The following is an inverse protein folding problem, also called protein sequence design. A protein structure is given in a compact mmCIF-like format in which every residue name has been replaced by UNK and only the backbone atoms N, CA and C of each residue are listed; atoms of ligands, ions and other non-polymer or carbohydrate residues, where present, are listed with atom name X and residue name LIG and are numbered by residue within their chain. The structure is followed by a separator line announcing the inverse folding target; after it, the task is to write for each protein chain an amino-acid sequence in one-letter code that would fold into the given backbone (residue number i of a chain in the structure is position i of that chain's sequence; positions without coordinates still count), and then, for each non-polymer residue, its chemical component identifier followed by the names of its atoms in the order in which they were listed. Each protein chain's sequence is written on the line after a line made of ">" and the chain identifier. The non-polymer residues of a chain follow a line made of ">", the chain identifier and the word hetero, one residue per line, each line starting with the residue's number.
data_IF_061059069728
#
_entry.id   IF_061059069728
#
_cell.length_a   1.000
_cell.length_b   1.000
_cell.length_c   1.000
_cell.angle_alpha   90.00
_cell.angle_beta   90.00
_cell.angle_gamma   90.00
#
_symmetry.space_group_name_H-M   'P 1'
#
loop_
_entity.id
_entity.type
_entity.pdbx_description
1 polymer ?
#
# COMPACT_ATOMS: atom_id res chain seq x y z
N UNK A 1 3.77 -81.85 29.35
CA UNK A 1 2.94 -82.07 30.36
C UNK A 1 2.27 -80.31 30.20
N UNK A 2 1.26 -79.98 29.40
CA UNK A 2 0.60 -79.21 29.24
C UNK A 2 -0.62 -78.67 30.42
N UNK A 3 -0.23 -77.69 31.02
CA UNK A 3 -1.50 -76.40 31.35
C UNK A 3 -1.18 -75.01 31.48
N UNK A 4 -2.57 -74.24 30.28
CA UNK A 4 -2.05 -73.15 30.18
C UNK A 4 -2.94 -72.82 31.47
N UNK A 5 -3.16 -71.73 32.04
CA UNK A 5 -4.25 -70.79 32.71
C UNK A 5 -4.02 -69.49 32.37
N UNK A 6 -4.52 -69.10 32.14
CA UNK A 6 -4.81 -67.21 32.17
C UNK A 6 -5.58 -66.87 33.14
N UNK A 7 -5.28 -66.12 33.72
CA UNK A 7 -6.47 -65.07 34.05
C UNK A 7 -6.17 -63.57 34.11
N UNK A 8 -7.80 -62.93 33.74
CA UNK A 8 -8.46 -61.76 33.30
C UNK A 8 -7.55 -60.95 34.07
N UNK A 9 -7.52 -59.71 33.57
CA UNK A 9 -6.96 -58.44 34.11
C UNK A 9 -8.06 -57.47 34.73
N UNK A 10 -7.64 -57.06 35.94
CA UNK A 10 -8.79 -56.05 36.54
C UNK A 10 -7.18 -54.57 36.55
N UNK A 11 -7.88 -53.73 35.74
CA UNK A 11 -7.72 -52.55 35.50
C UNK A 11 -8.67 -51.11 35.56
N UNK A 12 -8.52 -50.56 36.88
CA UNK A 12 -9.22 -49.31 36.71
C UNK A 12 -8.84 -48.46 36.44
N UNK A 13 -9.58 -47.82 34.84
CA UNK A 13 -9.27 -45.95 34.34
C UNK A 13 -9.00 -45.12 35.66
N UNK A 14 -7.77 -44.74 35.52
CA UNK A 14 -7.14 -43.21 36.41
C UNK A 14 -6.91 -42.25 35.35
N UNK A 15 -8.06 -41.55 34.68
CA UNK A 15 -8.22 -40.65 33.89
C UNK A 15 -7.38 -39.02 34.81
N UNK A 16 -6.23 -39.17 34.49
CA UNK A 16 -5.50 -37.92 34.78
C UNK A 16 -5.98 -37.02 33.52
N UNK A 17 -6.34 -36.01 34.28
CA UNK A 17 -6.43 -34.69 33.30
C UNK A 17 -5.74 -34.16 33.64
N UNK A 18 -4.56 -34.03 32.62
CA UNK A 18 -3.89 -32.71 32.52
C UNK A 18 -3.78 -31.35 31.94
N UNK A 19 -4.48 -30.72 32.39
CA UNK A 19 -4.37 -29.32 32.05
C UNK A 19 -3.21 -28.92 31.87
N UNK A 20 -2.91 -28.72 30.41
CA UNK A 20 -1.44 -28.31 29.87
C UNK A 20 -1.98 -26.56 30.13
N UNK A 21 -1.13 -26.25 31.39
CA UNK A 21 -0.94 -24.94 31.08
C UNK A 21 -0.29 -24.24 29.99
N UNK A 22 -0.86 -23.76 28.88
CA UNK A 22 -0.58 -23.14 27.34
C UNK A 22 -0.16 -21.41 27.94
N UNK A 23 1.61 -21.20 28.05
CA UNK A 23 1.65 -19.70 28.39
C UNK A 23 1.15 -19.04 27.25
N UNK A 24 0.49 -17.49 27.76
CA UNK A 24 -0.35 -16.70 26.77
C UNK A 24 0.93 -16.33 25.41
N UNK A 25 0.59 -16.90 24.35
CA UNK A 25 1.05 -16.42 23.00
C UNK A 25 1.83 -15.25 23.43
N UNK A 26 2.93 -15.10 23.23
CA UNK A 26 3.76 -13.68 23.17
C UNK A 26 3.13 -13.22 21.74
N UNK A 27 2.08 -11.40 21.63
CA UNK A 27 1.84 -11.04 20.67
C UNK A 27 2.97 -11.14 19.62
N UNK A 28 1.91 -11.37 18.82
CA UNK A 28 3.17 -11.69 16.99
C UNK A 28 3.87 -10.65 16.49
N UNK A 29 3.44 -9.73 16.94
CA UNK A 29 3.89 -8.26 16.59
C UNK A 29 3.74 -7.32 17.72
N UNK A 30 4.57 -6.23 17.37
CA UNK A 30 4.33 -5.16 18.44
C UNK A 30 3.28 -4.45 18.43
N UNK A 31 2.58 -3.89 19.68
CA UNK A 31 1.35 -3.13 19.43
C UNK A 31 1.71 -2.08 18.70
N UNK A 32 2.94 -0.99 18.13
CA UNK A 32 2.79 0.23 17.44
C UNK A 32 2.88 -0.40 16.04
N UNK A 33 2.72 -1.59 15.63
CA UNK A 33 2.48 -2.10 14.38
C UNK A 33 0.90 -2.37 13.93
N UNK A 34 0.26 -2.76 14.88
CA UNK A 34 -0.98 -3.72 15.06
C UNK A 34 -1.99 -2.90 15.73
N UNK A 35 -1.79 -1.66 16.30
CA UNK A 35 -2.75 -0.90 17.30
C UNK A 35 -3.07 0.60 16.83
N UNK A 36 -3.90 0.51 15.75
CA UNK A 36 -4.33 2.33 15.29
C UNK A 36 -4.89 2.58 16.09
N UNK A 37 -5.17 3.92 16.39
CA UNK A 37 -6.37 4.92 17.10
C UNK A 37 -6.50 6.31 15.61
N UNK A 38 -7.64 6.46 15.24
CA UNK A 38 -7.84 7.53 13.91
C UNK A 38 -7.58 8.87 14.86
N UNK A 39 -6.72 9.62 13.92
CA UNK A 39 -6.42 11.38 14.66
C UNK A 39 -7.94 11.70 14.87
N UNK A 40 -8.13 12.92 15.98
CA UNK A 40 -9.25 13.30 16.44
C UNK A 40 -9.75 14.39 15.37
N UNK A 41 -8.50 14.95 14.91
CA UNK A 41 -8.29 15.45 14.17
C UNK A 41 -8.24 16.04 12.70
N UNK A 42 -8.76 14.67 11.71
CA UNK A 42 -9.20 14.23 10.90
C UNK A 42 -10.62 14.89 9.71
N UNK A 43 -10.40 15.11 8.51
CA UNK A 43 -9.28 14.99 7.79
C UNK A 43 -8.00 15.62 8.05
N UNK A 44 -6.45 15.24 7.96
CA UNK A 44 -5.34 15.83 7.77
C UNK A 44 -5.57 16.85 6.79
N UNK A 45 -5.97 16.00 5.46
CA UNK A 45 -5.35 16.82 3.80
C UNK A 45 -6.63 16.21 3.35
N UNK A 46 -7.35 17.45 2.56
CA UNK A 46 -8.58 16.85 1.55
C UNK A 46 -8.60 18.04 0.39
N UNK A 47 -9.31 17.66 -0.59
CA UNK A 47 -9.40 18.54 -1.78
C UNK A 47 -9.83 19.71 -1.33
N UNK A 48 -9.43 21.25 -1.84
CA UNK A 48 -9.69 22.39 -2.08
C UNK A 48 -11.54 22.00 -2.13
N UNK A 49 -12.08 21.84 -2.68
CA UNK A 49 -13.50 21.77 -2.77
C UNK A 49 -14.14 23.36 -3.38
N UNK A 50 -13.04 23.65 -4.12
CA UNK A 50 -13.18 24.75 -5.15
C UNK A 50 -12.27 23.97 -6.78
N UNK A 51 -14.13 23.91 -7.49
CA UNK A 51 -13.26 23.95 -8.86
C UNK A 51 -12.67 24.80 -9.85
N UNK A 52 -12.40 25.85 -9.53
CA UNK A 52 -11.52 26.51 -10.11
C UNK A 52 -9.99 25.97 -9.73
N UNK A 53 -9.78 24.99 -8.90
CA UNK A 53 -8.70 24.45 -8.40
C UNK A 53 -8.42 23.13 -9.18
N UNK A 54 -7.23 22.61 -9.96
CA UNK A 54 -6.55 21.26 -10.27
C UNK A 54 -6.87 19.87 -8.84
N UNK A 55 -6.90 20.62 -7.83
CA UNK A 55 -6.98 19.68 -6.95
C UNK A 55 -8.30 19.60 -5.77
N UNK A 56 -9.58 20.16 -6.82
CA UNK A 56 -10.61 20.41 -6.06
C UNK A 56 -11.25 19.12 -5.34
N UNK A 57 -11.10 17.76 -5.75
CA UNK A 57 -10.79 16.52 -5.24
C UNK A 57 -9.27 15.80 -5.11
N UNK A 58 -9.56 14.72 -4.26
CA UNK A 58 -8.06 13.82 -4.31
C UNK A 58 -8.57 12.56 -4.42
N UNK A 59 -8.08 11.97 -5.32
CA UNK A 59 -8.07 10.66 -5.68
C UNK A 59 -7.57 9.74 -4.59
N UNK A 60 -6.16 10.70 -4.39
CA UNK A 60 -5.52 9.56 -3.29
C UNK A 60 -4.45 10.43 -2.53
N UNK A 61 -4.16 9.73 -1.35
CA UNK A 61 -2.83 10.61 -0.72
C UNK A 61 -1.38 9.89 -0.75
N UNK A 62 -1.09 9.63 -1.93
CA UNK A 62 -0.23 8.16 -2.71
C UNK A 62 0.58 7.62 -1.50
N UNK A 63 1.65 9.01 -1.32
CA UNK A 63 2.92 8.17 -0.60
C UNK A 63 3.32 9.34 0.02
N UNK A 64 3.99 9.11 1.44
CA UNK A 64 4.72 9.77 1.99
C UNK A 64 5.76 9.03 2.48
N UNK A 65 6.83 9.62 2.20
CA UNK A 65 8.49 9.73 2.93
C UNK A 65 8.73 10.75 3.48
N UNK A 66 9.56 10.22 4.63
CA UNK A 66 10.08 11.27 5.71
C UNK A 66 11.37 11.03 5.45
N UNK A 67 12.24 12.63 5.20
CA UNK A 67 13.24 12.51 5.22
C UNK A 67 14.07 14.11 5.28
N UNK A 68 15.01 13.87 5.51
CA UNK A 68 16.10 15.41 6.39
C UNK A 68 15.02 16.22 7.48
N UNK A 69 14.05 15.21 8.35
CA UNK A 69 13.26 15.82 9.27
C UNK A 69 11.68 15.91 8.69
N UNK A 70 11.53 16.49 7.62
CA UNK A 70 10.56 16.47 6.42
C UNK A 70 10.06 15.63 6.24
N UNK A 71 8.20 15.55 6.08
CA UNK A 71 7.83 14.69 4.85
C UNK A 71 7.21 15.40 3.98
N UNK A 72 7.41 14.50 3.22
CA UNK A 72 6.98 14.94 1.60
C UNK A 72 5.86 13.80 1.21
N UNK A 73 4.37 14.48 1.04
CA UNK A 73 3.22 13.74 0.39
C UNK A 73 3.25 14.18 -1.44
N UNK A 74 3.41 12.63 -1.74
CA UNK A 74 2.79 13.11 -3.16
C UNK A 74 1.37 12.74 -3.05
N UNK A 75 0.34 13.00 -3.93
CA UNK A 75 -0.77 13.22 -3.78
C UNK A 75 -1.31 13.25 -5.49
N UNK A 76 -2.97 12.66 -5.78
CA UNK A 76 -3.66 12.67 -6.77
C UNK A 76 -5.09 13.79 -6.70
N UNK A 77 -4.99 14.79 -6.69
CA UNK A 77 -5.81 15.46 -7.41
C UNK A 77 -6.40 15.69 -8.66
N UNK A 78 -7.83 15.90 -8.67
CA UNK A 78 -8.76 16.61 -10.03
C UNK A 78 -9.63 17.32 -9.83
N UNK A 79 -10.31 17.76 -10.64
CA UNK A 79 -11.66 18.21 -10.97
C UNK A 79 -12.25 17.97 -12.18
N UNK A 80 -13.50 17.81 -11.64
CA UNK A 80 -14.64 17.94 -13.16
C UNK A 80 -15.01 18.87 -13.81
N UNK A 81 -14.37 20.29 -13.65
CA UNK A 81 -14.58 21.49 -14.31
C UNK A 81 -14.29 21.83 -15.42
N UNK A 82 -13.40 21.17 -15.96
CA UNK A 82 -12.12 21.39 -17.12
C UNK A 82 -13.53 20.43 -17.94
N UNK A 83 -14.21 19.24 -17.74
CA UNK A 83 -14.52 17.86 -18.87
C UNK A 83 -13.39 16.84 -19.06
N UNK A 84 -12.51 17.40 -18.25
CA UNK A 84 -11.36 16.01 -18.55
C UNK A 84 -11.12 15.20 -17.33
N UNK A 85 -11.03 14.13 -17.88
CA UNK A 85 -10.80 12.91 -16.67
C UNK A 85 -9.21 12.78 -16.25
N UNK A 86 -9.10 13.82 -16.31
CA UNK A 86 -7.05 13.55 -15.46
C UNK A 86 -6.81 13.80 -14.24
N UNK A 87 -6.16 13.13 -13.95
CA UNK A 87 -5.49 13.01 -12.56
C UNK A 87 -3.76 13.38 -12.21
N UNK A 88 -4.10 14.48 -11.68
CA UNK A 88 -2.66 15.21 -11.59
C UNK A 88 -1.94 15.17 -10.49
N UNK A 89 -0.49 14.96 -10.30
CA UNK A 89 0.34 14.53 -9.08
C UNK A 89 0.52 16.21 -8.80
N UNK A 90 0.41 16.11 -7.20
CA UNK A 90 0.86 17.03 -6.34
C UNK A 90 1.69 16.65 -5.35
N UNK A 91 2.51 17.89 -5.02
CA UNK A 91 3.39 17.57 -4.02
C UNK A 91 2.82 18.32 -2.56
N UNK A 92 2.52 17.65 -1.15
CA UNK A 92 2.56 18.95 -0.05
C UNK A 92 3.80 18.20 1.04
N UNK A 93 4.39 18.94 1.76
CA UNK A 93 5.05 18.78 3.14
C UNK A 93 4.76 19.14 4.29
N UNK A 94 4.88 18.42 5.64
CA UNK A 94 4.64 18.65 6.75
C UNK A 94 5.95 18.31 7.30
N UNK A 95 6.03 19.35 8.75
CA UNK A 95 7.24 19.30 9.66
C UNK A 95 6.89 17.99 11.03
N UNK A 96 5.78 17.67 10.80
CA UNK A 96 5.06 16.66 12.05
C UNK A 96 4.45 15.66 11.42
N UNK A 97 4.04 15.36 10.13
CA UNK A 97 3.04 14.30 9.78
C UNK A 97 1.55 15.08 9.54
N UNK A 98 1.38 15.96 10.54
CA UNK A 98 -0.14 16.29 10.89
C UNK A 98 -0.69 17.25 10.09
N UNK A 99 0.19 18.56 9.63
CA UNK A 99 0.17 19.47 9.10
C UNK A 99 0.81 19.71 8.21
N UNK A 100 -0.25 19.39 6.57
CA UNK A 100 0.50 19.57 5.68
C UNK A 100 0.08 20.88 4.83
N UNK A 101 1.35 21.61 3.92
CA UNK A 101 1.23 22.35 3.33
C UNK A 101 1.12 22.02 2.10
N UNK A 102 0.50 22.59 0.52
CA UNK A 102 0.46 22.19 -0.64
C UNK A 102 1.49 22.97 -1.00
N UNK A 103 2.77 22.49 -1.86
CA UNK A 103 3.68 23.01 -2.98
C UNK A 103 3.03 23.93 -3.89
N UNK A 104 3.45 25.54 -3.91
CA UNK A 104 3.04 26.33 -4.45
C UNK A 104 2.99 26.55 -5.68
N UNK A 105 3.59 25.86 -6.91
CA UNK A 105 3.71 25.22 -7.95
C UNK A 105 3.08 23.77 -8.39
N UNK A 106 2.00 23.46 -7.57
CA UNK A 106 0.99 22.54 -8.00
C UNK A 106 0.40 22.64 -8.96
N UNK A 107 -0.03 21.74 -9.74
CA UNK A 107 0.18 20.41 -9.78
C UNK A 107 1.80 20.52 -10.26
N UNK A 108 2.59 19.74 -9.80
CA UNK A 108 4.01 19.12 -10.30
C UNK A 108 4.39 18.32 -11.75
N UNK A 109 3.39 17.39 -11.95
CA UNK A 109 3.11 16.69 -13.21
C UNK A 109 1.60 16.59 -13.64
N UNK A 110 1.38 17.20 -14.89
CA UNK A 110 0.50 17.24 -15.42
C UNK A 110 0.32 16.41 -17.32
N UNK A 111 1.46 16.01 -17.73
CA UNK A 111 1.58 15.56 -19.04
C UNK A 111 1.09 14.08 -18.86
N UNK A 112 1.05 13.33 -17.81
CA UNK A 112 0.74 11.96 -17.61
C UNK A 112 0.22 11.90 -16.41
N UNK A 113 -1.64 11.26 -16.57
CA UNK A 113 -1.97 10.59 -15.26
C UNK A 113 -1.08 10.19 -14.16
N UNK A 114 -1.38 10.48 -13.19
CA UNK A 114 -0.52 9.71 -11.83
C UNK A 114 -1.50 9.16 -11.11
N UNK A 115 -1.91 8.24 -10.42
CA UNK A 115 -2.42 7.48 -9.37
C UNK A 115 -1.58 5.76 -8.72
N UNK A 116 -1.81 5.69 -7.51
CA UNK A 116 -1.47 4.62 -7.12
C UNK A 116 -0.17 4.44 -7.20
N UNK A 117 0.70 5.74 -6.29
CA UNK A 117 2.12 5.47 -6.81
C UNK A 117 2.85 5.29 -5.20
N UNK A 118 4.03 4.90 -5.59
CA UNK A 118 4.95 4.58 -4.63
C UNK A 118 6.39 5.52 -5.02
N UNK A 119 6.92 5.98 -3.65
CA UNK A 119 8.23 6.59 -4.31
C UNK A 119 9.29 5.94 -3.72
N UNK A 120 10.64 5.45 -4.25
CA UNK A 120 11.45 4.89 -3.30
C UNK A 120 13.02 6.03 -3.64
N UNK A 121 13.71 5.85 -3.01
CA UNK A 121 15.45 6.74 -3.04
C UNK A 121 16.10 5.63 -3.18
N UNK A 122 16.98 5.85 -4.23
CA UNK A 122 18.26 5.45 -4.23
C UNK A 122 19.69 6.45 -4.61
N UNK A 123 21.03 6.51 -4.22
CA UNK A 123 21.60 7.49 -3.98
C UNK A 123 20.86 8.90 -3.99
N UNK A 124 20.65 9.84 -5.26
CA UNK A 124 20.41 10.94 -5.29
C UNK A 124 19.22 10.97 -6.54
N UNK A 125 18.42 9.91 -6.03
CA UNK A 125 17.35 9.54 -7.20
C UNK A 125 16.29 8.98 -6.51
N UNK A 126 15.08 10.05 -7.01
CA UNK A 126 14.11 9.16 -6.44
C UNK A 126 13.17 8.50 -7.94
N UNK A 127 12.76 7.54 -7.81
CA UNK A 127 11.89 6.46 -8.23
C UNK A 127 10.45 6.29 -8.01
N UNK A 128 9.53 7.03 -8.87
CA UNK A 128 8.53 6.81 -8.73
C UNK A 128 7.63 5.59 -9.45
N UNK A 129 7.12 4.68 -9.24
CA UNK A 129 6.15 3.31 -9.88
C UNK A 129 4.81 4.22 -9.26
N UNK A 130 4.14 4.18 -10.63
CA UNK A 130 2.88 4.90 -10.37
C UNK A 130 1.36 4.10 -11.57
N UNK A 131 0.11 4.03 -10.65
CA UNK A 131 -0.60 4.04 -12.44
C UNK A 131 -1.04 5.22 -12.95
N UNK A 132 -0.97 4.50 -14.06
CA UNK A 132 -1.57 5.73 -15.31
C UNK A 132 -2.78 5.28 -16.14
N UNK A 133 -3.31 5.85 -17.11
CA UNK A 133 -4.32 5.21 -17.39
C UNK A 133 -4.56 4.07 -18.17
N UNK A 134 -5.77 3.73 -18.17
CA UNK A 134 -6.24 2.02 -18.13
C UNK A 134 -5.54 0.96 -17.38
N UNK A 135 -4.83 1.26 -15.99
CA UNK A 135 -4.18 1.02 -14.80
C UNK A 135 -3.24 0.77 -15.54
N UNK A 136 -1.89 1.26 -16.13
CA UNK A 136 -1.13 1.16 -16.91
C UNK A 136 0.30 1.59 -15.69
N UNK A 137 1.11 0.96 -15.29
CA UNK A 137 2.15 0.94 -14.15
C UNK A 137 3.11 1.65 -15.26
N UNK A 138 3.42 2.74 -14.73
CA UNK A 138 4.96 3.48 -15.12
C UNK A 138 5.75 3.55 -14.43
N UNK A 139 7.03 4.01 -14.66
CA UNK A 139 8.48 4.49 -14.20
C UNK A 139 8.25 5.70 -14.12
N UNK A 140 8.91 6.75 -13.04
CA UNK A 140 9.17 8.54 -13.12
C UNK A 140 10.58 7.84 -12.71
N UNK A 141 11.30 9.44 -12.69
CA UNK A 141 12.29 10.04 -11.99
C UNK A 141 12.39 11.13 -11.74
N UNK A 142 13.01 11.42 -10.27
CA UNK A 142 13.01 12.67 -10.38
C UNK A 142 14.72 12.92 -9.35
N UNK A 143 15.46 14.06 -9.38
CA UNK A 143 16.14 14.49 -8.51
C UNK A 143 16.11 15.23 -7.33
N UNK A 144 15.02 16.03 -7.80
CA UNK A 144 14.54 16.85 -6.56
C UNK A 144 12.93 16.85 -5.99
N UNK A 145 12.48 15.44 -6.25
CA UNK A 145 11.08 15.52 -5.74
C UNK A 145 10.21 16.30 -6.59
N UNK A 146 10.46 16.89 -7.15
CA UNK A 146 9.35 18.17 -8.13
C UNK A 146 8.99 17.88 -9.77
N UNK A 147 10.42 18.03 -10.16
CA UNK A 147 10.55 17.37 -11.53
C UNK A 147 10.58 16.05 -11.75
N UNK A 148 9.79 15.24 -12.63
CA UNK A 148 9.49 13.92 -12.57
C UNK A 148 9.92 13.82 -14.25
N UNK A 149 10.60 12.94 -14.81
CA UNK A 149 10.66 12.28 -15.63
C UNK A 149 9.96 10.82 -16.31
N UNK A 150 8.67 10.78 -16.98
CA UNK A 150 8.09 9.70 -17.51
C UNK A 150 9.76 8.64 -18.23
N UNK A 151 9.60 7.19 -17.95
CA UNK A 151 9.85 6.69 -18.66
C UNK A 151 9.28 5.74 -19.67
N UNK A 152 7.85 5.87 -19.34
CA UNK A 152 7.21 5.16 -19.78
C UNK A 152 6.59 4.12 -19.29
N UNK A 153 5.90 3.33 -19.90
CA UNK A 153 5.04 2.23 -19.15
C UNK A 153 6.53 0.73 -18.62
N UNK A 154 5.97 0.23 -17.51
CA UNK A 154 6.79 -0.72 -16.83
C UNK A 154 6.25 -2.10 -17.98
N UNK A 155 7.40 -2.68 -18.42
CA UNK A 155 7.28 -4.08 -19.16
C UNK A 155 7.49 -5.33 -18.06
N UNK A 156 5.78 -5.46 -17.12
CA UNK A 156 5.71 -6.77 -16.23
C UNK A 156 5.35 -7.91 -16.90
N UNK A 157 6.37 -8.92 -16.61
CA UNK A 157 6.05 -10.64 -17.33
C UNK A 157 5.74 -11.41 -16.28
N UNK A 158 4.60 -12.45 -16.53
CA UNK A 158 4.76 -13.57 -15.90
C UNK A 158 5.64 -13.80 -15.93
N UNK A 159 5.59 -15.21 -14.92
CA UNK A 159 6.92 -15.99 -14.58
C UNK A 159 7.05 -17.02 -16.24
N UNK A 160 6.97 -16.98 -17.06
CA UNK A 160 6.80 -18.03 -18.37
C UNK A 160 7.36 -16.75 -19.39
N UNK A 161 7.73 -15.56 -18.80
CA UNK A 161 8.48 -14.11 -20.00
C UNK A 161 7.07 -13.76 -20.64
N UNK A 162 5.74 -13.99 -20.52
CA UNK A 162 4.85 -13.26 -21.34
C UNK A 162 4.31 -12.17 -21.02
N UNK A 163 3.92 -10.80 -21.55
CA UNK A 163 3.66 -9.71 -20.95
C UNK A 163 2.49 -9.63 -20.33
N UNK A 164 2.34 -9.47 -19.32
CA UNK A 164 0.96 -8.98 -18.59
C UNK A 164 -0.72 -8.57 -19.28
N UNK A 165 -1.87 -8.85 -18.82
CA UNK A 165 -2.39 -7.88 -19.84
C UNK A 165 -2.47 -6.77 -19.43
N UNK A 166 -3.57 -5.72 -20.03
CA UNK A 166 -3.66 -4.72 -19.63
C UNK A 166 -4.84 -4.43 -18.95
N UNK A 167 -4.95 -3.58 -18.10
CA UNK A 167 -5.80 -3.27 -17.03
C UNK A 167 -6.00 -3.53 -15.25
N UNK A 168 -6.49 -3.63 -14.42
CA UNK A 168 -6.63 -3.12 -12.88
C UNK A 168 -5.68 -4.48 -12.32
N UNK A 169 -4.85 -4.18 -12.23
CA UNK A 169 -3.83 -4.90 -11.46
C UNK A 169 -3.36 -5.19 -9.94
N UNK A 170 -4.42 -3.96 -9.49
CA UNK A 170 -4.12 -3.99 -8.06
C UNK A 170 -5.48 -3.52 -7.28
N UNK A 171 -5.57 -5.00 -6.34
CA UNK A 171 -6.77 -4.67 -5.33
C UNK A 171 -5.74 -5.06 -4.03
N UNK A 172 -6.18 -4.24 -2.66
CA UNK A 172 -5.56 -4.40 -1.56
C UNK A 172 -5.25 -6.02 -1.22
N UNK A 173 -5.32 -6.57 -2.41
CA UNK A 173 -5.68 -8.14 -1.41
C UNK A 173 -4.57 -9.02 -2.76
N UNK A 174 -3.97 -8.15 -3.39
CA UNK A 174 -2.79 -8.88 -4.38
C UNK A 174 -3.22 -9.25 -5.96
N UNK A 175 -2.91 -9.75 -6.86
CA UNK A 175 -3.18 -9.91 -8.12
C UNK A 175 -3.93 -10.78 -8.27
N UNK A 176 -5.52 -10.96 -8.29
CA UNK A 176 -6.53 -11.39 -8.72
C UNK A 176 -7.46 -11.84 -9.53
N UNK A 177 -6.63 -12.93 -10.46
CA UNK A 177 -7.16 -13.48 -11.59
C UNK A 177 -8.24 -14.32 -11.57
N UNK A 178 -9.88 -13.74 -12.05
CA UNK A 178 -11.06 -14.75 -12.09
C UNK A 178 -11.05 -15.72 -10.61
N UNK A 179 -10.87 -15.02 -9.41
CA UNK A 179 -11.27 -15.69 -8.59
C UNK A 179 -10.33 -16.92 -7.43
N UNK A 180 -9.36 -17.00 -7.85
CA UNK A 180 -8.24 -17.29 -7.20
C UNK A 180 -7.06 -16.31 -7.15
N UNK A 181 -6.85 -16.61 -5.71
CA UNK A 181 -5.98 -15.52 -4.69
C UNK A 181 -4.35 -16.51 -5.17
N UNK A 182 -3.57 -16.00 -5.78
CA UNK A 182 -2.07 -16.80 -5.44
C UNK A 182 -1.01 -15.71 -4.66
N UNK A 183 -0.77 -15.97 -3.54
CA UNK A 183 0.36 -15.61 -2.38
C UNK A 183 1.63 -15.75 -3.04
N UNK A 184 2.30 -14.45 -2.18
CA UNK A 184 4.16 -14.45 -2.91
C UNK A 184 4.61 -15.60 -2.19
N UNK A 185 5.03 -16.83 -2.81
CA UNK A 185 6.89 -17.00 -1.62
C UNK A 185 8.22 -16.57 -2.30
#
# INVERSE_FOLDING_TARGET
>A
MNRTTIIASLGLLGAAMLLAFRPPVAEEFPAELVKFKPYTGNPLFKGTGDPATWDEKIRERGYILREGGKYYMWYTGYTNATGEDMKYLGLATSDDGLKWTRYAKNPIHTTLWVEDMCVLKEGNTYYMFAESRDDIAHLLTSGDRVNWKDHGAIDIRLRNGSPIARGALWNADGLERKGNLVPFL
#
